data_IF_565037578368
#
_entry.id   IF_565037578368
#
_cell.length_a   1.000
_cell.length_b   1.000
_cell.length_c   1.000
_cell.angle_alpha   90.00
_cell.angle_beta   90.00
_cell.angle_gamma   90.00
#
_symmetry.space_group_name_H-M   'P 1'
#
loop_
_entity.id
_entity.type
_entity.pdbx_description
1 polymer ?
#
# COMPACT_ATOMS: atom_id res chain seq x y z
N UNK A 1 -14.89 1.52 5.93
CA UNK A 1 -14.34 0.05 5.88
C UNK A 1 -12.62 0.04 5.70
N UNK A 2 -12.34 -0.23 6.53
CA UNK A 2 -10.36 0.25 6.27
C UNK A 2 -9.84 -1.15 5.51
N UNK A 3 -9.18 -0.65 3.87
CA UNK A 3 -8.84 -1.74 3.25
C UNK A 3 -7.74 -3.05 4.02
N UNK A 4 -6.99 -2.43 4.94
CA UNK A 4 -6.38 -3.69 6.00
C UNK A 4 -7.14 -4.72 6.37
N UNK A 5 -8.21 -4.30 6.69
CA UNK A 5 -9.45 -5.24 7.45
C UNK A 5 -9.96 -6.26 6.26
N UNK A 6 -10.31 -5.44 5.40
CA UNK A 6 -10.97 -6.49 3.87
C UNK A 6 -9.93 -7.73 3.77
N UNK A 7 -8.18 -6.95 3.82
CA UNK A 7 -7.33 -7.25 3.13
C UNK A 7 -7.26 -8.65 4.20
N UNK A 8 -7.24 -8.53 5.50
CA UNK A 8 -6.96 -9.52 6.45
C UNK A 8 -8.39 -10.55 6.64
N UNK A 9 -9.37 -10.01 6.35
CA UNK A 9 -10.25 -11.02 6.83
C UNK A 9 -10.71 -12.02 6.63
N UNK A 10 -10.37 -12.89 7.81
CA UNK A 10 -10.89 -14.47 8.30
C UNK A 10 -12.32 -14.71 7.99
N UNK A 11 -12.69 -14.09 8.50
CA UNK A 11 -14.60 -14.34 8.02
C UNK A 11 -15.20 -14.39 6.70
N UNK A 12 -14.31 -13.77 5.81
CA UNK A 12 -15.12 -13.62 4.14
C UNK A 12 -13.51 -13.81 3.28
N UNK A 13 -13.93 -14.90 2.55
CA UNK A 13 -12.51 -15.66 2.15
C UNK A 13 -12.71 -14.94 0.82
N UNK A 14 -13.83 -14.34 0.09
CA UNK A 14 -13.76 -13.70 -1.25
C UNK A 14 -13.56 -12.26 -1.22
N UNK A 15 -13.69 -11.50 0.02
CA UNK A 15 -13.32 -10.55 0.03
C UNK A 15 -11.43 -9.87 0.56
N UNK A 16 -11.28 -11.13 1.23
CA UNK A 16 -9.77 -11.37 1.32
C UNK A 16 -9.29 -11.57 0.18
N UNK A 17 -9.65 -12.54 -0.88
CA UNK A 17 -8.72 -13.05 -2.03
C UNK A 17 -9.04 -11.51 -3.17
N UNK A 18 -10.50 -10.96 -3.23
CA UNK A 18 -10.19 -9.09 -3.94
C UNK A 18 -9.48 -8.39 -3.44
N UNK A 19 -9.10 -8.63 -2.11
CA UNK A 19 -8.08 -7.29 -1.82
C UNK A 19 -7.05 -7.68 -1.96
N UNK A 20 -6.46 -8.74 -1.55
CA UNK A 20 -4.97 -9.35 -2.31
C UNK A 20 -4.68 -9.02 -3.29
N UNK A 21 -5.71 -9.52 -4.54
CA UNK A 21 -5.22 -9.65 -5.83
C UNK A 21 -5.37 -8.05 -6.19
N UNK A 22 -6.27 -7.24 -6.14
CA UNK A 22 -6.02 -5.84 -5.90
C UNK A 22 -4.52 -5.16 -5.63
N UNK A 23 -4.35 -5.72 -4.35
CA UNK A 23 -2.87 -5.54 -3.55
C UNK A 23 -1.71 -5.57 -4.62
N UNK A 24 -1.86 -7.00 -5.02
CA UNK A 24 -0.61 -7.16 -6.03
C UNK A 24 -0.46 -6.76 -7.27
N UNK A 25 -1.81 -6.68 -8.10
CA UNK A 25 -1.57 -5.87 -9.00
C UNK A 25 -1.14 -4.70 -9.10
N UNK A 26 -2.03 -3.65 -8.24
CA UNK A 26 -1.34 -1.78 -8.07
C UNK A 26 0.07 -2.12 -7.36
N UNK A 27 0.17 -3.04 -6.55
CA UNK A 27 1.75 -3.13 -6.13
C UNK A 27 2.94 -2.87 -7.92
N UNK A 28 2.03 -4.16 -8.50
CA UNK A 28 2.83 -4.12 -9.79
C UNK A 28 3.28 -3.22 -10.84
N UNK A 29 2.16 -2.75 -10.66
CA UNK A 29 1.86 -1.29 -11.84
C UNK A 29 2.17 -0.35 -11.19
N UNK A 30 2.50 -0.16 -10.09
CA UNK A 30 3.66 0.79 -9.22
C UNK A 30 5.20 0.28 -9.76
N UNK A 31 5.84 -1.01 -9.63
CA UNK A 31 6.67 -1.03 -10.09
C UNK A 31 6.85 -1.03 -11.74
N UNK A 32 6.11 -1.13 -12.16
CA UNK A 32 5.93 -0.88 -13.88
C UNK A 32 6.18 0.05 -14.18
N UNK A 33 5.65 0.96 -13.61
CA UNK A 33 5.30 2.81 -13.79
C UNK A 33 5.82 3.97 -12.26
N UNK A 34 6.61 3.54 -11.57
CA UNK A 34 7.11 5.02 -10.65
C UNK A 34 6.58 5.78 -11.00
N UNK A 35 5.49 6.33 -9.92
CA UNK A 35 5.40 7.79 -9.65
C UNK A 35 6.82 8.54 -9.44
N UNK A 36 6.02 9.57 -9.96
CA UNK A 36 7.50 10.60 -10.62
C UNK A 36 7.77 11.18 -8.80
N UNK A 37 9.17 10.91 -8.38
CA UNK A 37 9.69 11.75 -7.30
C UNK A 37 9.71 10.21 -6.25
N UNK A 38 9.46 9.03 -6.87
CA UNK A 38 9.53 7.76 -6.16
C UNK A 38 10.29 7.13 -6.08
N UNK A 39 11.52 6.83 -5.69
CA UNK A 39 12.89 5.51 -5.52
C UNK A 39 12.29 4.31 -5.84
N UNK A 40 12.34 4.14 -7.39
CA UNK A 40 11.99 2.76 -7.82
C UNK A 40 12.73 1.70 -7.33
N UNK A 41 14.15 1.65 -6.35
CA UNK A 41 14.34 0.19 -5.33
C UNK A 41 13.51 0.38 -4.35
N UNK A 42 13.29 1.38 -3.54
CA UNK A 42 12.27 1.20 -2.73
C UNK A 42 11.13 0.35 -2.78
N UNK A 43 10.50 1.06 -3.94
CA UNK A 43 9.09 0.01 -4.73
C UNK A 43 9.53 -0.96 -4.51
N UNK A 44 10.44 -1.83 -5.36
CA UNK A 44 10.67 -3.07 -5.42
C UNK A 44 11.15 -3.99 -4.26
N UNK A 45 11.51 -3.49 -3.05
CA UNK A 45 11.78 -3.82 -1.56
C UNK A 45 10.83 -4.35 -1.62
N UNK A 46 9.41 -3.80 -1.41
CA UNK A 46 7.76 -4.17 -0.95
C UNK A 46 7.73 -5.62 -1.80
N UNK A 47 6.78 -6.16 -0.98
CA UNK A 47 6.02 -7.27 -1.08
C UNK A 47 4.43 -6.69 -0.60
N UNK A 48 3.81 -7.16 -1.32
CA UNK A 48 2.49 -7.35 -0.67
C UNK A 48 1.86 -7.70 0.80
N UNK A 49 2.51 -8.68 1.34
CA UNK A 49 2.30 -8.98 2.60
C UNK A 49 3.31 -7.72 3.27
N UNK A 50 4.41 -7.28 3.18
CA UNK A 50 5.24 -6.57 3.86
C UNK A 50 4.85 -5.00 3.77
N UNK A 51 4.09 -4.76 3.08
CA UNK A 51 3.26 -3.43 2.68
C UNK A 51 2.10 -3.57 3.20
N UNK A 52 1.11 -4.53 3.60
CA UNK A 52 0.36 -4.38 4.40
C UNK A 52 0.24 -4.39 5.87
N UNK A 53 1.63 -4.99 6.01
CA UNK A 53 1.89 -5.20 7.24
C UNK A 53 2.55 -3.66 7.56
N UNK A 54 3.03 -2.82 7.12
CA UNK A 54 3.44 -1.53 7.27
C UNK A 54 2.48 -0.93 6.89
N UNK A 55 1.40 -0.45 5.99
CA UNK A 55 0.28 0.23 6.28
C UNK A 55 -0.74 0.38 7.43
N UNK A 56 -0.69 -1.46 7.88
CA UNK A 56 -1.57 -1.86 9.14
C UNK A 56 -0.93 -0.84 10.17
N UNK A 57 0.45 -0.84 10.54
CA UNK A 57 0.89 -0.16 11.67
C UNK A 57 0.88 1.64 10.93
N UNK A 58 1.13 2.15 9.90
CA UNK A 58 0.71 3.34 9.70
C UNK A 58 -0.74 4.00 9.79
N UNK A 59 -1.50 3.38 9.59
CA UNK A 59 -2.88 3.69 10.08
C UNK A 59 -2.84 3.57 11.55
N UNK A 60 -2.26 3.35 12.43
CA UNK A 60 -3.09 3.65 13.78
C UNK A 60 -2.22 4.40 14.14
N UNK A 61 -1.00 5.15 13.58
CA UNK A 61 -0.48 6.71 13.19
C UNK A 61 -1.38 7.78 12.73
N UNK A 62 -1.77 7.17 11.58
CA UNK A 62 -2.53 8.14 10.94
C UNK A 62 -3.86 7.44 10.09
N UNK A 63 -4.89 8.03 10.86
CA UNK A 63 -6.00 6.89 10.48
C UNK A 63 -6.60 7.47 9.28
N UNK A 64 -6.50 8.81 8.41
CA UNK A 64 -6.81 9.03 7.05
C UNK A 64 -6.41 8.08 6.05
N UNK A 65 -5.08 7.41 6.67
CA UNK A 65 -4.70 6.56 5.35
C UNK A 65 -5.26 5.30 5.32
N UNK A 66 -6.01 5.12 6.03
CA UNK A 66 -7.02 3.60 6.42
C UNK A 66 -8.66 3.91 5.79
N UNK A 67 -9.32 5.39 5.04
CA UNK A 67 -10.34 6.13 5.30
C UNK A 67 -10.21 6.35 3.75
N UNK A 68 -9.04 6.56 2.84
CA UNK A 68 -9.12 6.48 1.78
C UNK A 68 -9.46 5.55 0.61
N UNK A 69 -9.68 5.61 -0.35
CA UNK A 69 -9.78 4.66 -1.59
C UNK A 69 -8.69 3.75 -1.11
N UNK A 70 -8.78 2.62 -1.82
CA UNK A 70 -7.49 1.71 -1.41
C UNK A 70 -6.20 1.86 -2.47
N UNK A 71 -6.54 2.47 -3.91
CA UNK A 71 -5.37 3.59 -4.43
C UNK A 71 -4.61 4.51 -3.49
N UNK A 72 -5.49 5.29 -2.87
CA UNK A 72 -5.08 6.43 -2.11
C UNK A 72 -4.18 6.75 -1.33
N UNK A 73 -4.75 5.46 -0.34
CA UNK A 73 -3.82 5.08 1.11
C UNK A 73 -2.15 4.57 0.73
N UNK A 74 -2.30 4.08 -0.27
CA UNK A 74 -1.33 3.03 -1.13
C UNK A 74 -0.42 4.11 -1.49
N UNK A 75 -0.73 4.73 -2.77
CA UNK A 75 -0.20 5.66 -2.40
C UNK A 75 0.52 6.68 -1.49
N UNK A 76 -0.24 7.29 -1.04
CA UNK A 76 0.34 8.14 -0.01
C UNK A 76 1.01 7.58 0.42
N UNK A 77 1.05 6.27 1.23
CA UNK A 77 1.98 5.50 1.86
C UNK A 77 3.09 4.82 1.53
N UNK A 78 2.98 4.91 0.02
CA UNK A 78 4.74 4.64 -0.87
C UNK A 78 4.86 5.96 -1.09
N UNK A 79 4.80 7.30 -0.84
CA UNK A 79 5.19 8.48 -1.22
C UNK A 79 5.98 8.96 -0.02
N UNK A 80 5.72 8.65 1.21
CA UNK A 80 5.77 8.69 2.54
C UNK A 80 7.09 7.81 2.73
N UNK A 81 7.12 6.52 2.21
CA UNK A 81 8.43 6.00 2.30
C UNK A 81 9.61 5.63 1.77
N UNK A 82 9.01 5.53 0.30
CA UNK A 82 9.63 5.82 -1.10
C UNK A 82 9.81 7.39 -1.88
N UNK A 83 9.10 8.28 -1.26
CA UNK A 83 9.74 9.50 -1.83
C UNK A 83 11.03 9.77 -1.83
N UNK A 84 11.49 10.17 -3.17
CA UNK A 84 13.06 10.93 -2.96
C UNK A 84 13.22 11.87 -2.60
N UNK A 85 13.79 11.82 -1.96
CA UNK A 85 13.64 13.75 -0.68
C UNK A 85 14.88 14.13 -1.67
N UNK A 86 14.68 15.21 -1.92
CA UNK A 86 15.89 15.95 -2.54
C UNK A 86 17.07 16.12 -1.32
N UNK A 87 17.93 15.49 -2.07
CA UNK A 87 19.70 15.49 -1.12
C UNK A 87 19.17 17.25 -0.56
N UNK A 88 19.23 17.46 0.30
CA UNK A 88 19.77 18.61 0.92
C UNK A 88 21.17 19.03 0.68
#
# INVERSE_FOLDING_TARGET
MHFVDDCRSEQHSALRQGCQGYLFGFLDALKLNPPRGVDGQCLHAWSPDTLLTALSKAIKQQPELGKQFYYEGIDAFIDTQCGARPSS
#
